data_IF_304062237759
#
_entry.id   IF_304062237759
#
_cell.length_a   1.000
_cell.length_b   1.000
_cell.length_c   1.000
_cell.angle_alpha   90.00
_cell.angle_beta   90.00
_cell.angle_gamma   90.00
#
_symmetry.space_group_name_H-M   'P 1'
#
loop_
_entity.id
_entity.type
_entity.pdbx_description
1 polymer ?
#
# COMPACT_ATOMS: atom_id res chain seq x y z
N UNK A 1 9.79 12.01 -3.13
CA UNK A 1 11.06 11.39 -4.27
C UNK A 1 11.17 10.28 -4.08
N UNK A 2 11.50 9.00 -4.15
CA UNK A 2 11.77 7.74 -3.85
C UNK A 2 13.15 7.63 -4.93
N UNK A 3 14.21 7.61 -4.08
CA UNK A 3 15.70 7.56 -4.79
C UNK A 3 16.66 6.44 -4.08
N UNK A 4 17.37 5.65 -4.88
CA UNK A 4 17.83 4.63 -4.53
C UNK A 4 19.69 5.33 -4.87
N UNK A 5 19.92 5.79 -3.66
CA UNK A 5 21.47 5.73 -3.39
C UNK A 5 22.21 4.53 -3.72
N UNK A 6 23.60 4.64 -4.12
CA UNK A 6 24.38 4.24 -5.10
C UNK A 6 25.61 3.98 -4.15
N UNK A 7 26.22 3.58 -2.83
CA UNK A 7 27.57 4.04 -1.94
C UNK A 7 28.55 2.88 -2.23
N UNK A 8 29.28 3.43 -1.63
CA UNK A 8 30.73 2.76 -1.44
C UNK A 8 30.78 2.84 0.12
N UNK A 9 31.13 1.76 0.58
CA UNK A 9 31.77 1.73 2.45
C UNK A 9 33.25 1.76 2.17
N UNK A 10 33.87 2.65 3.50
CA UNK A 10 35.35 1.84 3.63
C UNK A 10 35.81 1.22 3.04
N UNK A 11 35.11 -0.44 3.13
CA UNK A 11 35.81 -1.62 2.78
C UNK A 11 35.97 -2.04 1.61
N UNK A 12 35.10 -1.01 0.63
CA UNK A 12 35.24 -1.05 -1.16
C UNK A 12 33.70 -1.47 -1.37
N UNK A 13 32.72 -1.83 -0.57
CA UNK A 13 31.87 -2.85 -0.60
C UNK A 13 30.81 -1.98 -1.39
N UNK A 14 30.04 -2.28 -2.31
CA UNK A 14 29.32 -1.19 -2.81
C UNK A 14 27.40 -1.61 -2.47
N UNK A 15 26.62 -0.98 -2.39
CA UNK A 15 25.54 -1.09 -1.93
C UNK A 15 24.58 -0.36 -2.71
N UNK A 16 23.48 -0.85 -3.08
CA UNK A 16 22.09 -0.71 -3.44
C UNK A 16 21.07 -1.19 -2.76
N UNK A 17 20.65 -0.04 -2.28
CA UNK A 17 19.45 0.34 -0.94
C UNK A 17 17.85 -0.55 -1.20
N UNK A 18 17.67 -1.05 -0.53
CA UNK A 18 16.12 -1.08 -0.84
C UNK A 18 15.30 -0.11 -0.53
N UNK A 19 14.57 -0.18 -1.37
CA UNK A 19 12.91 1.00 -1.52
C UNK A 19 11.76 0.73 -1.42
N UNK A 20 11.03 1.29 -0.81
CA UNK A 20 9.47 0.89 -0.81
C UNK A 20 8.63 2.23 -1.34
N UNK A 21 7.57 1.70 -2.19
CA UNK A 21 6.91 2.66 -3.19
C UNK A 21 5.54 2.33 -3.30
N UNK A 22 4.57 3.01 -3.93
CA UNK A 22 3.16 3.00 -3.92
C UNK A 22 3.87 2.62 -5.92
N UNK A 23 2.48 2.08 -6.21
CA UNK A 23 2.72 1.31 -7.64
C UNK A 23 3.00 2.71 -8.67
N UNK A 24 2.35 4.11 -8.53
CA UNK A 24 2.03 5.06 -9.15
C UNK A 24 3.29 5.91 -8.75
N UNK A 25 4.51 5.47 -7.61
CA UNK A 25 5.85 6.37 -7.83
C UNK A 25 6.63 6.27 -8.92
N UNK A 26 7.56 7.03 -8.89
CA UNK A 26 8.48 6.61 -9.17
C UNK A 26 9.69 6.61 -8.93
N UNK A 27 10.63 6.12 -9.10
CA UNK A 27 12.23 5.62 -8.68
C UNK A 27 13.51 6.59 -8.92
N UNK A 28 14.30 6.94 -8.56
CA UNK A 28 15.17 7.38 -9.22
C UNK A 28 16.76 6.58 -8.47
N UNK A 29 17.53 6.49 -9.54
CA UNK A 29 18.90 5.79 -8.97
C UNK A 29 19.65 7.41 -9.11
N UNK A 30 20.53 7.18 -7.73
CA UNK A 30 22.05 8.59 -7.85
C UNK A 30 23.40 7.68 -7.01
N UNK A 31 23.91 7.97 -8.15
CA UNK A 31 25.29 7.34 -8.22
C UNK A 31 26.13 8.10 -7.43
N UNK A 32 26.42 7.79 -5.83
CA UNK A 32 27.50 8.43 -5.25
C UNK A 32 28.74 7.87 -4.82
N UNK A 33 29.00 6.60 -5.69
CA UNK A 33 29.97 5.95 -5.70
C UNK A 33 31.01 6.97 -6.28
N UNK A 34 32.26 7.39 -5.86
CA UNK A 34 33.00 8.02 -6.05
C UNK A 34 34.27 7.48 -6.87
N UNK A 35 34.42 6.31 -7.26
CA UNK A 35 35.25 5.33 -7.54
C UNK A 35 34.87 4.82 -9.41
N UNK A 36 33.11 4.64 -9.08
CA UNK A 36 32.89 3.93 -10.33
C UNK A 36 31.52 4.09 -11.03
N UNK A 37 31.59 4.15 -11.97
CA UNK A 37 30.05 4.24 -12.42
C UNK A 37 29.30 2.94 -12.60
N UNK A 38 28.06 2.88 -12.32
CA UNK A 38 27.28 2.19 -12.03
C UNK A 38 25.87 2.32 -12.82
N UNK A 39 25.46 1.01 -13.56
CA UNK A 39 24.21 1.17 -14.68
C UNK A 39 23.10 0.21 -14.17
N UNK A 40 22.43 0.48 -13.07
CA UNK A 40 21.14 -0.24 -12.72
C UNK A 40 20.16 -0.53 -13.70
N UNK A 41 19.88 -1.29 -13.92
CA UNK A 41 18.74 -2.32 -14.75
C UNK A 41 17.50 -2.65 -13.91
N UNK A 42 16.21 -2.73 -14.71
CA UNK A 42 15.14 -3.23 -13.41
C UNK A 42 15.27 -5.01 -14.39
N UNK A 43 14.80 -6.07 -14.20
CA UNK A 43 14.78 -6.98 -14.26
C UNK A 43 13.40 -7.11 -16.15
N UNK A 44 12.43 -5.84 -15.83
CA UNK A 44 11.72 -5.51 -16.83
C UNK A 44 12.27 -5.05 -18.06
N UNK A 45 13.46 -5.13 -18.51
CA UNK A 45 13.92 -4.55 -19.93
C UNK A 45 14.29 -2.88 -19.80
N UNK A 46 13.92 -2.22 -18.59
CA UNK A 46 13.99 -0.72 -19.44
C UNK A 46 15.67 -0.31 -18.60
N UNK A 47 16.30 0.00 -19.54
CA UNK A 47 17.90 0.30 -19.72
C UNK A 47 17.69 1.75 -19.84
N UNK A 48 18.40 2.02 -19.06
CA UNK A 48 19.06 3.64 -18.97
C UNK A 48 20.51 3.55 -19.58
N UNK A 49 20.93 5.22 -19.76
CA UNK A 49 22.18 5.15 -20.08
C UNK A 49 23.11 4.70 -18.97
N UNK A 50 24.48 4.35 -19.60
CA UNK A 50 25.14 4.30 -18.57
C UNK A 50 25.67 5.41 -17.94
N UNK A 51 26.34 5.19 -16.74
CA UNK A 51 26.32 6.91 -16.03
C UNK A 51 28.09 6.77 -16.11
N UNK A 52 28.65 8.36 -16.60
CA UNK A 52 29.92 8.45 -16.55
C UNK A 52 30.84 8.28 -15.53
N UNK A 53 31.47 7.63 -15.28
CA UNK A 53 32.21 7.19 -14.74
C UNK A 53 32.61 8.01 -12.83
N UNK A 54 32.11 9.57 -13.32
CA UNK A 54 32.76 10.71 -12.20
C UNK A 54 31.03 11.44 -12.02
N UNK A 55 30.18 10.85 -12.67
CA UNK A 55 28.84 11.66 -11.92
C UNK A 55 28.54 10.88 -10.62
N UNK A 56 28.31 12.04 -10.06
CA UNK A 56 27.72 12.22 -8.53
C UNK A 56 25.92 11.80 -9.04
N UNK A 57 25.71 11.82 -10.35
CA UNK A 57 24.07 11.44 -10.34
C UNK A 57 24.26 10.63 -11.54
N UNK A 58 23.28 9.58 -11.32
CA UNK A 58 23.19 8.40 -12.47
C UNK A 58 21.28 9.01 -13.08
N UNK A 59 21.72 9.56 -14.46
CA UNK A 59 20.71 9.85 -14.99
C UNK A 59 19.89 8.99 -15.72
N UNK A 60 19.54 7.73 -14.91
CA UNK A 60 18.37 6.57 -15.44
C UNK A 60 17.08 7.74 -14.84
N UNK A 61 16.42 7.57 -16.76
CA UNK A 61 15.32 8.27 -16.80
C UNK A 61 14.48 7.39 -15.50
N UNK A 62 13.60 7.86 -14.75
CA UNK A 62 12.64 6.93 -13.85
C UNK A 62 12.43 5.64 -14.67
N UNK A 63 12.46 4.81 -13.88
CA UNK A 63 11.74 4.02 -14.67
C UNK A 63 10.67 3.95 -13.66
N UNK A 64 9.54 4.09 -14.98
CA UNK A 64 8.27 3.84 -14.75
C UNK A 64 8.08 2.28 -14.69
N UNK A 65 7.57 2.24 -13.09
CA UNK A 65 6.99 0.76 -12.81
C UNK A 65 5.76 0.86 -13.37
N UNK A 66 5.60 0.98 -14.65
CA UNK A 66 4.42 0.19 -14.92
C UNK A 66 4.12 -0.82 -14.77
N UNK A 67 3.22 -1.15 -13.68
CA UNK A 67 2.60 -2.55 -13.80
C UNK A 67 2.36 -3.08 -15.22
N UNK A 68 2.68 -4.01 -16.02
CA UNK A 68 2.27 -4.44 -17.22
C UNK A 68 0.96 -5.68 -16.49
N UNK A 69 -0.19 -4.59 -16.55
CA UNK A 69 -1.41 -5.32 -16.18
C UNK A 69 -1.46 -5.48 -14.30
N UNK A 70 -1.71 -4.51 -13.62
CA UNK A 70 -2.39 -4.90 -12.41
C UNK A 70 -3.24 -6.15 -12.47
N UNK A 71 -3.09 -7.34 -12.21
CA UNK A 71 -3.92 -8.27 -11.99
C UNK A 71 -5.61 -7.42 -11.69
N UNK A 72 -6.27 -8.12 -11.96
CA UNK A 72 -7.60 -7.16 -11.45
C UNK A 72 -7.36 -7.58 -10.09
N UNK A 73 -7.58 -6.47 -9.45
CA UNK A 73 -7.33 -6.81 -7.68
C UNK A 73 -8.39 -7.66 -7.15
N UNK A 74 -7.96 -8.86 -7.28
CA UNK A 74 -8.92 -10.16 -6.26
C UNK A 74 -8.63 -9.59 -4.85
N UNK A 75 -9.42 -9.05 -4.37
CA UNK A 75 -9.47 -8.82 -2.93
C UNK A 75 -8.63 -9.47 -1.93
N UNK A 76 -7.80 -10.41 -2.02
CA UNK A 76 -7.12 -11.44 -1.43
C UNK A 76 -5.56 -11.31 -1.95
N UNK A 77 -5.01 -10.33 -2.96
CA UNK A 77 -3.76 -10.43 -3.30
C UNK A 77 -2.86 -9.63 -2.46
N UNK A 78 -2.12 -9.58 -1.84
CA UNK A 78 -0.88 -9.09 -1.07
C UNK A 78 -0.67 -8.16 -1.95
N UNK A 79 -0.76 -6.78 -1.96
CA UNK A 79 -0.83 -5.48 -2.78
C UNK A 79 0.79 -5.22 -3.50
N UNK A 80 1.35 -6.12 -2.55
CA UNK A 80 3.13 -5.83 -3.29
C UNK A 80 3.87 -6.88 -4.03
N UNK A 81 4.29 -6.34 -4.79
CA UNK A 81 5.19 -7.28 -5.78
C UNK A 81 6.39 -6.74 -5.34
N UNK A 82 7.61 -7.44 -5.32
CA UNK A 82 8.86 -7.08 -5.78
C UNK A 82 10.07 -6.87 -7.46
N UNK A 83 10.36 -5.67 -7.37
CA UNK A 83 11.50 -5.56 -8.40
C UNK A 83 12.81 -5.74 -8.22
N UNK A 84 13.55 -6.56 -8.54
CA UNK A 84 14.90 -6.34 -8.66
C UNK A 84 15.46 -5.91 -9.58
N UNK A 85 16.80 -5.32 -9.56
CA UNK A 85 17.27 -4.26 -9.86
C UNK A 85 19.24 -4.57 -9.73
N UNK A 86 19.68 -4.64 -10.97
CA UNK A 86 21.06 -5.41 -10.63
C UNK A 86 22.04 -4.50 -11.85
N UNK A 87 23.50 -3.73 -11.25
CA UNK A 87 24.29 -3.67 -12.38
C UNK A 87 24.18 -3.80 -13.33
N UNK A 88 24.50 -3.54 -14.66
CA UNK A 88 24.84 -4.13 -15.56
C UNK A 88 26.57 -3.81 -16.54
N UNK A 89 27.42 -2.99 -15.66
CA UNK A 89 28.32 -2.74 -15.93
C UNK A 89 29.31 -4.68 -15.04
N UNK A 90 30.03 -5.03 -16.70
CA UNK A 90 31.00 -6.26 -16.60
C UNK A 90 31.74 -6.28 -15.53
N UNK A 91 31.61 -7.07 -14.10
CA UNK A 91 32.63 -7.18 -12.87
C UNK A 91 31.65 -6.74 -11.83
N UNK A 92 30.53 -6.35 -12.20
CA UNK A 92 29.55 -5.81 -11.04
C UNK A 92 28.20 -6.84 -10.96
N UNK A 93 28.38 -7.79 -11.29
CA UNK A 93 26.74 -8.71 -11.98
C UNK A 93 26.22 -9.06 -10.18
N UNK A 94 27.14 -9.12 -9.07
CA UNK A 94 26.31 -8.81 -7.68
C UNK A 94 26.06 -7.84 -6.90
N UNK A 95 26.05 -6.74 -7.63
CA UNK A 95 25.76 -5.51 -7.13
C UNK A 95 23.49 -5.49 -7.61
N UNK A 96 22.93 -5.82 -6.60
CA UNK A 96 21.84 -5.80 -6.38
C UNK A 96 21.01 -4.87 -5.43
N UNK A 97 19.84 -4.86 -5.81
CA UNK A 97 18.62 -4.07 -4.94
C UNK A 97 17.42 -4.57 -5.22
N UNK A 98 16.61 -4.23 -4.48
CA UNK A 98 14.68 -4.60 -4.53
C UNK A 98 14.70 -3.39 -4.54
N UNK A 99 13.43 -3.23 -4.83
CA UNK A 99 11.87 -2.18 -5.12
C UNK A 99 10.84 -3.25 -4.55
N UNK A 100 10.27 -2.71 -3.28
CA UNK A 100 9.37 -2.97 -2.88
C UNK A 100 8.16 -1.97 -3.01
N UNK A 101 7.40 -2.48 -4.41
CA UNK A 101 5.82 -1.45 -4.66
C UNK A 101 4.91 -2.10 -3.99
N UNK A 102 4.26 -1.20 -3.69
CA UNK A 102 2.91 -1.46 -2.47
C UNK A 102 1.73 -1.12 -3.71
N UNK A 103 1.00 -1.60 -3.56
CA UNK A 103 -0.55 -0.90 -4.30
C UNK A 103 -1.18 0.51 -3.42
N UNK A 104 -1.36 1.55 -4.36
CA UNK A 104 -2.03 2.40 -3.42
C UNK A 104 -3.33 2.14 -2.75
N UNK A 105 -3.36 2.76 -1.72
CA UNK A 105 -4.90 2.70 -0.11
C UNK A 105 -5.69 2.92 -0.73
N UNK A 106 -6.43 2.42 -0.82
CA UNK A 106 -8.31 2.58 -1.44
C UNK A 106 -9.04 1.24 -0.97
N UNK A 107 -10.63 2.40 -1.31
CA UNK A 107 -11.89 1.35 -0.52
C UNK A 107 -11.43 -0.17 -1.46
N UNK A 108 -12.18 -1.01 -0.37
CA UNK A 108 -12.51 -2.28 -0.61
C UNK A 108 -13.79 -1.80 -1.29
N UNK A 109 -14.68 -3.33 -0.33
CA UNK A 109 -16.19 -3.30 -0.66
C UNK A 109 -17.29 -2.15 0.49
N UNK A 110 -17.32 -1.19 -0.26
CA UNK A 110 -18.60 -0.47 0.74
C UNK A 110 -19.90 -0.72 0.76
N UNK A 111 -20.32 -1.54 0.60
CA UNK A 111 -21.91 -2.60 0.96
C UNK A 111 -21.33 -3.51 1.49
N UNK A 112 -20.82 -3.35 2.43
CA UNK A 112 -21.04 -4.99 3.15
C UNK A 112 -22.13 -5.95 3.34
N UNK A 113 -21.39 -7.39 2.96
CA UNK A 113 -22.76 -8.63 3.77
C UNK A 113 -23.92 -8.34 4.47
N UNK A 114 -24.44 -8.74 4.42
CA UNK A 114 -26.16 -8.82 5.47
C UNK A 114 -25.30 -9.03 6.53
N UNK A 115 -26.06 -8.54 7.88
CA UNK A 115 -25.74 -9.67 8.97
C UNK A 115 -27.15 -10.26 9.85
N UNK A 116 -26.71 -10.58 10.55
CA UNK A 116 -27.71 -11.12 11.87
C UNK A 116 -27.72 -10.50 13.25
N UNK A 117 -28.15 -9.82 13.86
CA UNK A 117 -28.04 -9.03 15.46
C UNK A 117 -27.61 -10.40 16.11
N UNK A 118 -26.76 -9.85 16.73
CA UNK A 118 -26.25 -11.12 17.99
C UNK A 118 -25.26 -12.54 17.06
N UNK A 119 -25.02 -12.15 15.98
CA UNK A 119 -24.48 -13.28 15.34
C UNK A 119 -22.96 -12.63 14.82
N UNK A 120 -21.93 -13.16 15.26
CA UNK A 120 -20.50 -12.83 14.40
C UNK A 120 -20.69 -12.96 13.32
N UNK A 121 -20.45 -11.89 12.66
CA UNK A 121 -20.09 -11.27 11.27
C UNK A 121 -18.68 -12.28 10.53
N UNK A 122 -18.89 -12.72 9.14
CA UNK A 122 -17.89 -12.71 8.56
C UNK A 122 -17.04 -11.79 8.20
N UNK A 123 -15.78 -11.81 8.16
CA UNK A 123 -14.91 -10.94 7.95
C UNK A 123 -14.23 -10.01 6.78
N UNK A 124 -15.17 -8.62 6.65
CA UNK A 124 -15.07 -7.91 5.54
C UNK A 124 -13.71 -7.10 5.13
N UNK A 125 -13.74 -6.85 4.06
CA UNK A 125 -12.35 -6.45 3.93
C UNK A 125 -13.18 -4.90 3.18
N UNK A 126 -12.92 -3.47 4.07
CA UNK A 126 -13.25 -1.95 3.30
C UNK A 126 -12.33 -1.49 3.37
N UNK A 127 -11.16 -1.74 3.32
CA UNK A 127 -10.08 -1.13 2.61
C UNK A 127 -8.65 -2.29 1.94
N UNK A 128 -8.14 -1.81 0.64
CA UNK A 128 -7.34 -2.54 0.32
C UNK A 128 -5.93 -1.43 0.14
N UNK A 129 -4.82 -2.19 -0.19
CA UNK A 129 -3.89 -1.42 -0.59
C UNK A 129 -3.25 -0.88 0.50
N UNK A 130 -2.14 -0.25 0.39
CA UNK A 130 -1.34 0.47 1.32
C UNK A 130 -0.14 0.20 1.93
N UNK A 131 0.72 0.35 2.53
CA UNK A 131 1.29 -0.33 3.66
C UNK A 131 0.90 -0.37 4.97
N UNK A 132 1.41 -1.51 5.62
CA UNK A 132 0.84 -1.20 6.97
C UNK A 132 2.76 -0.50 7.61
N UNK A 133 2.19 -0.28 9.14
CA UNK A 133 1.02 0.21 9.89
C UNK A 133 -0.15 1.07 9.33
N UNK A 134 -1.56 0.25 9.51
CA UNK A 134 -2.46 1.57 9.08
C UNK A 134 -3.09 2.13 10.43
N UNK A 135 -2.96 3.67 10.34
CA UNK A 135 -3.97 4.32 11.24
C UNK A 135 -5.60 4.60 11.08
N UNK A 136 -6.13 4.19 11.53
CA UNK A 136 -7.71 4.65 11.54
C UNK A 136 -7.88 5.63 12.73
N UNK A 137 -9.05 6.03 11.91
CA UNK A 137 -9.13 7.34 12.80
C UNK A 137 -10.68 7.73 12.23
N UNK A 138 -11.11 8.55 13.47
CA UNK A 138 -12.33 9.56 13.48
C UNK A 138 -13.57 9.11 12.19
N UNK A 139 -13.64 7.70 12.85
CA UNK A 139 -14.83 6.92 12.54
C UNK A 139 -15.92 7.30 13.72
N UNK A 140 -16.83 7.11 12.69
CA UNK A 140 -18.61 7.72 13.12
C UNK A 140 -19.55 6.98 12.06
N UNK A 141 -20.44 6.53 12.75
CA UNK A 141 -21.60 5.71 12.46
C UNK A 141 -22.93 6.37 12.44
N UNK A 142 -24.12 5.81 11.87
CA UNK A 142 -25.48 5.62 12.19
C UNK A 142 -26.14 4.80 11.72
N UNK A 143 -27.35 4.61 12.54
CA UNK A 143 -28.12 2.85 12.40
C UNK A 143 -29.77 3.51 11.98
N UNK A 144 -29.92 3.37 11.09
CA UNK A 144 -31.53 3.58 10.67
C UNK A 144 -32.32 2.63 10.65
N UNK A 145 -33.30 2.52 10.99
CA UNK A 145 -34.56 1.90 10.75
C UNK A 145 -34.94 1.66 9.31
N UNK A 146 -36.29 0.49 9.34
CA UNK A 146 -36.81 0.74 8.00
C UNK A 146 -37.42 1.75 7.16
N UNK A 147 -37.77 2.77 8.37
CA UNK A 147 -37.98 3.78 7.52
C UNK A 147 -37.32 4.74 7.48
N UNK A 148 -36.19 4.66 7.25
CA UNK A 148 -34.85 6.11 7.47
C UNK A 148 -34.49 6.36 8.40
N UNK A 149 -35.45 6.48 9.60
CA UNK A 149 -35.19 7.43 11.00
C UNK A 149 -33.47 6.75 11.28
N UNK A 150 -33.44 7.76 12.19
CA UNK A 150 -31.77 7.70 12.90
C UNK A 150 -32.02 6.85 14.36
N UNK A 151 -31.75 5.86 14.52
CA UNK A 151 -32.27 4.99 15.66
C UNK A 151 -31.16 5.23 17.39
N UNK A 152 -29.62 5.49 16.40
CA UNK A 152 -28.59 5.51 16.78
C UNK A 152 -27.15 5.92 16.32
N UNK A 153 -26.50 6.97 16.68
CA UNK A 153 -25.16 7.74 15.99
C UNK A 153 -24.37 7.59 17.04
N UNK A 154 -22.79 7.56 16.88
CA UNK A 154 -21.59 7.99 17.58
C UNK A 154 -20.20 7.57 17.35
N UNK A 155 -19.41 7.77 17.91
CA UNK A 155 -18.29 7.59 17.19
C UNK A 155 -17.80 5.99 17.04
N UNK A 156 -17.02 5.64 16.04
CA UNK A 156 -16.64 4.00 15.75
C UNK A 156 -17.14 3.51 14.94
N UNK A 157 -17.51 2.39 14.19
CA UNK A 157 -18.45 2.04 13.03
C UNK A 157 -19.44 1.54 13.50
N UNK A 158 -20.05 1.16 14.73
CA UNK A 158 -21.43 0.79 15.39
C UNK A 158 -21.18 -0.43 16.58
N UNK A 159 -22.19 -0.10 17.14
CA UNK A 159 -22.05 -1.33 18.15
C UNK A 159 -21.71 -2.61 18.27
N UNK A 160 -20.58 -3.20 18.55
CA UNK A 160 -20.36 -4.50 18.67
C UNK A 160 -19.70 -4.95 17.50
N UNK A 161 -19.23 -3.91 16.18
CA UNK A 161 -18.43 -3.99 15.78
C UNK A 161 -17.29 -3.03 15.94
N UNK A 162 -16.34 -3.90 15.04
CA UNK A 162 -14.79 -3.13 14.84
C UNK A 162 -14.19 -3.29 13.31
N UNK A 163 -13.55 -2.19 13.69
CA UNK A 163 -11.88 -1.98 12.25
C UNK A 163 -10.72 -2.74 12.62
N UNK A 164 -10.17 -3.57 12.13
CA UNK A 164 -9.06 -4.11 12.32
C UNK A 164 -7.75 -4.15 11.11
N UNK A 165 -6.86 -3.54 11.27
CA UNK A 165 -5.68 -3.41 10.63
C UNK A 165 -4.75 -4.34 10.55
N UNK A 166 -4.74 -5.03 9.26
CA UNK A 166 -3.65 -6.09 9.62
C UNK A 166 -2.03 -5.72 9.48
N UNK A 167 -1.25 -6.40 10.11
CA UNK A 167 0.19 -6.08 9.97
C UNK A 167 0.82 -6.97 8.40
N UNK A 168 -0.05 -7.04 7.49
CA UNK A 168 0.34 -8.06 6.73
C UNK A 168 0.31 -7.12 5.64
N UNK A 169 -0.19 -6.01 5.50
CA UNK A 169 0.14 -4.96 4.26
C UNK A 169 -1.44 -5.47 3.62
N UNK A 170 -2.59 -6.12 4.31
CA UNK A 170 -3.70 -6.46 3.75
C UNK A 170 -5.08 -5.61 3.64
N UNK A 171 -4.56 -4.71 4.48
CA UNK A 171 -5.62 -3.56 4.73
C UNK A 171 -6.41 -3.62 5.87
N UNK A 172 -7.70 -2.53 5.98
CA UNK A 172 -8.13 -2.60 7.05
C UNK A 172 -9.71 -4.05 6.98
N UNK A 173 -10.01 -4.60 8.00
CA UNK A 173 -11.45 -5.03 7.91
C UNK A 173 -12.08 -4.47 9.07
N UNK A 174 -13.69 -5.73 8.83
CA UNK A 174 -14.66 -5.00 9.75
C UNK A 174 -14.85 -6.33 10.05
N UNK A 175 -14.67 -6.63 11.38
CA UNK A 175 -15.56 -8.02 12.38
C UNK A 175 -16.45 -7.60 13.48
N UNK A 176 -16.47 -8.55 14.14
CA UNK A 176 -17.65 -8.37 15.24
C UNK A 176 -19.14 -8.83 15.20
N UNK A 177 -19.84 -8.51 16.49
CA UNK A 177 -20.95 -9.21 16.44
C UNK A 177 -22.11 -7.70 16.31
N UNK A 178 -22.57 -7.55 15.11
CA UNK A 178 -23.70 -6.60 15.46
C UNK A 178 -24.66 -6.46 16.60
N UNK A 179 -25.07 -5.57 17.85
CA UNK A 179 -26.00 -5.62 18.65
C UNK A 179 -27.31 -4.98 18.01
N UNK A 180 -27.02 -4.37 17.37
CA UNK A 180 -28.34 -3.11 16.80
C UNK A 180 -29.13 -3.43 15.18
N UNK A 181 -30.63 -3.80 15.19
CA UNK A 181 -31.01 -4.67 14.03
C UNK A 181 -31.41 -2.96 13.10
N UNK A 182 -30.97 -2.89 12.16
CA UNK A 182 -30.84 -1.55 11.47
C UNK A 182 -30.25 -1.46 10.07
N UNK A 183 -29.95 -0.53 9.39
CA UNK A 183 -28.89 -0.05 8.05
C UNK A 183 -27.41 0.63 9.01
N UNK A 184 -27.06 0.19 9.25
CA UNK A 184 -25.40 0.45 9.96
C UNK A 184 -24.92 1.46 8.57
N UNK A 185 -24.65 2.54 8.69
CA UNK A 185 -23.78 3.67 7.54
C UNK A 185 -22.63 4.21 8.26
N UNK A 186 -21.52 3.92 7.67
CA UNK A 186 -20.31 4.23 8.76
C UNK A 186 -19.12 5.13 7.49
N UNK A 187 -18.18 5.92 8.59
CA UNK A 187 -17.36 6.57 7.55
C UNK A 187 -15.63 6.35 8.87
N UNK A 188 -14.95 6.28 7.98
CA UNK A 188 -13.75 6.69 8.93
C UNK A 188 -12.92 7.28 7.58
N UNK A 189 -11.38 7.27 8.42
CA UNK A 189 -10.13 7.54 7.76
C UNK A 189 -8.94 6.84 7.78
N UNK A 190 -8.10 6.45 7.31
CA UNK A 190 -7.32 5.23 7.22
C UNK A 190 -6.04 6.28 6.62
N UNK A 191 -4.78 5.76 7.44
CA UNK A 191 -3.49 6.35 6.59
C UNK A 191 -2.30 5.62 7.02
N UNK A 192 -1.98 4.88 5.90
CA UNK A 192 -0.88 4.01 5.69
C UNK A 192 0.67 4.32 6.12
N UNK A 193 1.53 3.85 6.34
CA UNK A 193 3.04 3.81 6.66
C UNK A 193 3.55 4.99 5.48
N UNK A 194 3.47 4.75 4.66
CA UNK A 194 3.85 5.45 3.29
C UNK A 194 3.26 6.87 3.12
N UNK A 195 2.36 7.44 4.03
CA UNK A 195 1.90 8.35 4.02
C UNK A 195 0.53 8.59 3.22
N UNK A 196 -0.01 7.53 2.20
CA UNK A 196 -1.26 7.25 1.73
C UNK A 196 -2.28 7.78 2.61
N UNK A 197 -3.48 8.22 2.04
CA UNK A 197 -4.89 8.79 2.99
C UNK A 197 -6.21 8.53 2.58
N UNK A 198 -6.93 7.39 2.96
CA UNK A 198 -8.19 7.08 2.58
C UNK A 198 -9.01 7.79 3.49
N UNK A 199 -10.08 8.99 3.00
CA UNK A 199 -10.64 10.11 3.46
C UNK A 199 -12.12 9.38 3.29
N UNK A 200 -12.88 9.57 4.38
CA UNK A 200 -14.50 9.48 4.59
C UNK A 200 -15.45 8.56 3.25
N UNK A 201 -14.82 7.76 3.00
CA UNK A 201 -15.34 6.44 2.34
C UNK A 201 -16.89 5.86 3.22
N UNK A 202 -17.87 6.37 2.51
CA UNK A 202 -19.17 5.69 3.20
C UNK A 202 -19.31 4.86 2.80
N UNK A 203 -19.30 3.42 4.11
CA UNK A 203 -19.68 2.53 3.99
C UNK A 203 -21.06 2.10 4.38
N UNK A 204 -21.86 1.07 4.23
CA UNK A 204 -23.23 0.51 4.39
C UNK A 204 -23.15 -1.18 4.85
N UNK A 205 -24.07 -1.63 5.83
CA UNK A 205 -24.44 -3.08 6.33
C UNK A 205 -25.40 -3.25 6.76
N UNK A 206 -26.70 -4.10 6.12
CA UNK A 206 -27.60 -3.87 6.57
C UNK A 206 -27.66 -5.24 7.98
N UNK A 207 -28.47 -4.71 9.07
CA UNK A 207 -28.40 -6.17 10.05
C UNK A 207 -30.11 -6.18 10.50
N UNK A 208 -30.42 -7.49 10.23
CA UNK A 208 -31.75 -8.31 10.78
C UNK A 208 -31.66 -8.61 12.40
#
# INVERSE_FOLDING_TARGET
>A
MNQIRITRDPNGNVTFRTVSIDVTENVFFTNLDPQQAHWPTLATNQVGPAPSANSSQCPVPPPQVTNPNPPPATINQKPSYTVTYKCQIPGHQNEQGVINVFAVLAAGTTTLAAATKGTPITKQQVVVGGQSPYTVSNAQFQIKDSNNNVIQSGAGIGPGLQLNATPDNTGVWVTGTPTVSGTYNFTFMVTDHMGGNLQQVQYSMKVA
#
